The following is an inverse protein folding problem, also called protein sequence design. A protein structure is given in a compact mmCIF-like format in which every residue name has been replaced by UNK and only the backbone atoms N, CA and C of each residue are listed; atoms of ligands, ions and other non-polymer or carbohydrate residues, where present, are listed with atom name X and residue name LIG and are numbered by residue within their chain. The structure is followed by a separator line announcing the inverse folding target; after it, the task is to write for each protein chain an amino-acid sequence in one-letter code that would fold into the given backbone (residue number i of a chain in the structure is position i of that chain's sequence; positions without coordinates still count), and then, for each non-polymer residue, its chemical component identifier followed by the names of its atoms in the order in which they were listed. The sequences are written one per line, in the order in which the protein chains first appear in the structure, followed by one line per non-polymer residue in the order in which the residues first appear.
data_IF_746090522279
#
_entry.id   IF_746090522279
#
_cell.length_a   1.000
_cell.length_b   1.000
_cell.length_c   1.000
_cell.angle_alpha   90.00
_cell.angle_beta   90.00
_cell.angle_gamma   90.00
#
_symmetry.space_group_name_H-M   'P 1'
#
loop_
_entity.id
_entity.type
_entity.pdbx_description
1 polymer ?
#
# COMPACT_ATOMS: atom_id res chain seq x y z
N UNK A 1 0.33 -1.51 -8.92
CA UNK A 1 0.78 -0.11 -8.62
C UNK A 1 2.27 0.40 -8.68
N UNK A 2 2.91 -0.79 -8.22
CA UNK A 2 4.75 -0.21 -7.83
C UNK A 2 5.19 0.27 -9.51
N UNK A 3 4.60 -0.57 -10.17
CA UNK A 3 5.21 -0.47 -11.82
C UNK A 3 5.16 0.68 -12.26
N UNK A 4 3.51 1.64 -12.38
CA UNK A 4 3.45 2.66 -12.14
C UNK A 4 3.75 3.95 -11.29
N UNK A 5 4.50 3.87 -10.47
CA UNK A 5 5.33 4.53 -9.40
C UNK A 5 6.52 4.38 -9.86
N UNK A 6 7.40 3.24 -10.52
CA UNK A 6 8.36 3.29 -10.93
C UNK A 6 8.80 4.23 -12.06
N UNK A 7 7.59 3.77 -13.25
CA UNK A 7 7.85 3.89 -14.62
C UNK A 7 7.19 5.95 -14.13
N UNK A 8 6.78 6.73 -13.77
CA UNK A 8 6.49 8.05 -12.98
C UNK A 8 7.23 8.60 -12.63
N UNK A 9 8.37 8.19 -12.32
CA UNK A 9 9.12 8.33 -11.17
C UNK A 9 10.03 9.46 -11.93
N UNK A 10 10.59 11.08 -11.99
CA UNK A 10 10.41 11.55 -9.99
C UNK A 10 8.76 12.56 -10.39
N UNK A 11 7.89 11.73 -10.39
CA UNK A 11 5.95 12.42 -10.05
C UNK A 11 5.64 12.63 -8.28
N UNK A 12 4.89 12.71 -8.08
CA UNK A 12 4.16 13.38 -6.95
C UNK A 12 3.28 12.54 -6.51
N UNK A 13 2.94 12.03 -5.93
CA UNK A 13 1.55 10.68 -5.37
C UNK A 13 0.42 11.45 -5.92
N UNK A 14 0.17 12.83 -5.55
CA UNK A 14 -0.77 13.31 -5.58
C UNK A 14 -1.30 13.31 -7.78
N UNK A 15 -0.27 13.71 -8.13
CA UNK A 15 -0.71 13.35 -9.99
C UNK A 15 -0.61 12.58 -10.45
N UNK A 16 -0.41 11.12 -9.80
CA UNK A 16 -0.32 10.18 -10.25
C UNK A 16 -1.57 8.91 -10.15
N UNK A 17 -2.52 9.91 -8.61
CA UNK A 17 -3.57 9.26 -8.49
C UNK A 17 -4.43 9.27 -9.87
N UNK A 18 -4.93 10.06 -11.04
CA UNK A 18 -5.21 9.46 -12.30
C UNK A 18 -4.68 8.82 -13.34
N UNK A 19 -3.53 8.26 -13.42
CA UNK A 19 -3.13 6.83 -14.06
C UNK A 19 -3.14 5.61 -13.18
N UNK A 20 -3.57 5.76 -11.76
CA UNK A 20 -3.76 4.81 -10.70
C UNK A 20 -5.12 4.37 -10.72
N UNK A 21 -6.21 5.13 -10.96
CA UNK A 21 -7.48 5.42 -10.91
C UNK A 21 -7.65 4.36 -12.44
N UNK A 22 -7.15 4.90 -13.53
CA UNK A 22 -7.60 4.41 -15.05
C UNK A 22 -6.92 3.11 -14.87
N UNK A 23 -5.42 2.89 -14.05
CA UNK A 23 -5.43 1.10 -14.42
C UNK A 23 -5.94 0.52 -13.48
N UNK A 24 -6.25 0.92 -12.45
CA UNK A 24 -7.47 0.29 -11.57
C UNK A 24 -8.71 -0.13 -12.25
N UNK A 25 -9.29 0.75 -12.77
CA UNK A 25 -10.54 0.60 -13.98
C UNK A 25 -10.49 -0.36 -14.80
N UNK A 26 -9.01 -1.02 -15.19
CA UNK A 26 -8.60 -2.01 -16.24
C UNK A 26 -8.80 -2.87 -15.37
N UNK A 27 -7.97 -2.88 -14.28
CA UNK A 27 -7.51 -4.08 -13.29
C UNK A 27 -8.95 -4.96 -13.11
N UNK A 28 -9.86 -4.16 -12.55
CA UNK A 28 -11.04 -4.47 -12.61
C UNK A 28 -12.03 -4.92 -13.27
N UNK A 29 -11.62 -5.08 -14.56
CA UNK A 29 -12.60 -5.88 -15.68
C UNK A 29 -11.82 -7.15 -16.16
N UNK A 30 -10.61 -7.15 -15.70
CA UNK A 30 -9.39 -8.57 -16.08
C UNK A 30 -8.66 -7.60 -17.33
N UNK A 31 -8.73 -6.65 -17.68
CA UNK A 31 -7.52 -5.74 -18.51
C UNK A 31 -6.47 -5.71 -18.14
N UNK A 32 -5.47 -6.63 -18.61
CA UNK A 32 -4.26 -6.60 -17.80
C UNK A 32 -3.00 -6.45 -18.97
N UNK A 33 -3.73 -5.96 -20.22
CA UNK A 33 -2.77 -4.85 -21.31
C UNK A 33 -2.33 -3.48 -20.82
N UNK A 34 -2.97 -2.97 -19.68
CA UNK A 34 -2.70 -1.67 -19.57
C UNK A 34 -1.38 -1.75 -18.67
N UNK A 35 -0.89 -2.76 -18.21
CA UNK A 35 0.52 -3.29 -17.28
C UNK A 35 1.24 -2.85 -18.56
N UNK A 36 0.93 -2.83 -19.76
CA UNK A 36 2.45 -2.38 -20.49
C UNK A 36 2.46 -0.99 -20.59
N UNK A 37 1.77 -0.29 -20.81
CA UNK A 37 2.14 1.58 -20.22
C UNK A 37 3.02 1.66 -19.14
N UNK A 38 2.89 0.69 -18.18
CA UNK A 38 4.13 1.05 -17.17
C UNK A 38 5.36 -0.05 -16.66
N UNK A 39 5.20 -1.07 -18.07
CA UNK A 39 6.43 -2.34 -18.19
C UNK A 39 7.78 -1.83 -18.35
N UNK A 40 7.74 -0.58 -19.10
CA UNK A 40 9.15 -0.11 -19.12
C UNK A 40 10.41 -0.47 -17.95
N UNK A 41 11.63 -0.65 -19.02
CA UNK A 41 12.51 -0.70 -17.77
C UNK A 41 12.76 0.74 -17.28
N UNK A 42 13.07 0.67 -16.02
CA UNK A 42 13.92 2.18 -15.50
C UNK A 42 14.48 3.22 -16.17
N UNK A 43 14.06 4.02 -16.90
CA UNK A 43 14.50 4.90 -18.07
C UNK A 43 15.84 5.23 -17.37
N UNK A 44 16.64 5.56 -18.60
CA UNK A 44 18.20 5.88 -18.25
C UNK A 44 18.27 6.86 -16.72
N UNK A 45 19.74 6.68 -16.37
CA UNK A 45 19.87 8.10 -15.89
C UNK A 45 19.94 9.36 -15.65
N UNK A 46 19.81 9.53 -16.96
CA UNK A 46 20.00 10.86 -17.89
C UNK A 46 18.74 11.28 -18.36
N UNK A 47 18.28 12.55 -18.01
CA UNK A 47 16.71 12.82 -17.84
C UNK A 47 16.42 13.09 -19.70
N UNK A 48 17.73 13.25 -20.55
CA UNK A 48 17.47 13.92 -21.67
C UNK A 48 17.44 12.58 -22.74
N UNK A 49 17.48 10.94 -22.11
CA UNK A 49 17.87 9.58 -23.39
C UNK A 49 16.01 9.90 -23.61
N UNK A 50 16.00 8.84 -24.57
CA UNK A 50 14.58 8.72 -25.14
C UNK A 50 14.40 7.28 -24.40
N UNK A 51 13.24 7.74 -23.78
CA UNK A 51 12.33 6.54 -22.85
C UNK A 51 12.70 4.97 -23.42
N UNK A 52 13.04 4.01 -22.82
CA UNK A 52 13.21 2.61 -23.64
C UNK A 52 11.61 2.28 -23.99
N UNK A 53 11.98 1.61 -25.02
CA UNK A 53 10.56 1.03 -25.60
C UNK A 53 10.03 -0.16 -24.56
N UNK A 54 8.54 -0.08 -24.32
CA UNK A 54 7.48 -0.66 -23.98
C UNK A 54 7.97 -2.15 -24.02
N UNK A 55 8.12 -3.24 -22.53
CA UNK A 55 8.37 -4.24 -22.94
C UNK A 55 7.40 -5.06 -23.36
N UNK A 56 8.08 -5.57 -24.72
CA UNK A 56 7.30 -6.48 -25.56
C UNK A 56 6.57 -7.94 -24.93
N UNK A 57 7.26 -8.00 -23.76
CA UNK A 57 7.25 -9.49 -23.43
C UNK A 57 6.87 -9.18 -22.05
N UNK A 58 5.66 -8.87 -21.80
CA UNK A 58 5.39 -8.76 -20.23
C UNK A 58 4.18 -9.98 -20.45
N UNK A 59 4.90 -11.32 -19.10
CA UNK A 59 4.16 -12.12 -18.62
C UNK A 59 3.83 -12.64 -17.14
N UNK A 60 3.12 -13.91 -17.12
CA UNK A 60 2.58 -13.57 -15.24
C UNK A 60 4.06 -13.58 -14.69
N UNK A 61 5.05 -13.63 -15.10
CA UNK A 61 6.34 -13.85 -14.35
C UNK A 61 7.00 -12.86 -14.03
N UNK A 62 5.97 -11.73 -14.24
CA UNK A 62 6.60 -10.65 -13.43
C UNK A 62 5.50 -9.94 -13.10
N UNK A 63 4.47 -9.79 -13.16
CA UNK A 63 3.60 -9.00 -12.41
C UNK A 63 2.80 -10.16 -11.09
N UNK A 64 1.63 -9.00 -10.42
CA UNK A 64 1.15 -9.74 -9.18
C UNK A 64 1.68 -10.27 -8.14
N UNK A 65 3.15 -10.06 -8.13
CA UNK A 65 3.68 -10.97 -7.13
C UNK A 65 3.68 -12.73 -7.63
N UNK A 66 3.80 -13.29 -8.64
CA UNK A 66 3.35 -13.96 -9.09
C UNK A 66 3.67 -15.44 -8.46
N UNK A 67 4.94 -15.41 -7.84
CA UNK A 67 5.49 -16.94 -7.14
C UNK A 67 4.52 -16.77 -5.83
N UNK A 68 4.06 -16.11 -5.43
CA UNK A 68 2.54 -15.80 -4.17
C UNK A 68 1.62 -15.87 -4.41
N UNK A 69 0.98 -15.86 -6.00
CA UNK A 69 -0.12 -15.58 -6.21
C UNK A 69 -0.87 -17.33 -6.47
N UNK A 70 -2.05 -17.11 -6.37
CA UNK A 70 -2.33 -18.50 -5.62
C UNK A 70 -3.12 -18.54 -7.25
N UNK A 71 -3.81 -17.85 -7.82
CA UNK A 71 -4.32 -18.00 -9.24
C UNK A 71 -3.08 -18.32 -10.32
N UNK A 72 -1.95 -17.83 -10.34
CA UNK A 72 -0.88 -18.04 -11.01
C UNK A 72 -0.29 -19.46 -10.79
N UNK A 73 -0.25 -19.62 -9.38
CA UNK A 73 0.28 -20.89 -8.78
C UNK A 73 -0.31 -22.32 -8.63
N UNK A 74 -1.48 -22.10 -9.50
CA UNK A 74 -2.62 -23.28 -9.73
C UNK A 74 -3.31 -23.51 -11.05
N UNK A 75 -3.91 -24.71 -11.28
CA UNK A 75 -4.47 -25.13 -12.20
C UNK A 75 -5.48 -23.98 -13.10
N UNK A 76 -5.85 -23.79 -13.81
CA UNK A 76 -5.33 -24.12 -15.06
C UNK A 76 -3.84 -23.41 -15.55
N UNK A 77 -3.37 -22.38 -14.96
CA UNK A 77 -2.07 -21.75 -15.68
C UNK A 77 -1.25 -22.54 -14.96
N UNK A 78 -1.29 -23.37 -13.78
CA UNK A 78 0.23 -24.34 -13.62
C UNK A 78 -0.40 -25.81 -13.46
N UNK A 79 -0.85 -26.57 -14.01
CA UNK A 79 -1.08 -27.94 -14.25
C UNK A 79 -0.41 -28.28 -13.16
N UNK A 80 0.66 -28.47 -12.57
CA UNK A 80 1.67 -28.97 -11.71
C UNK A 80 2.12 -29.01 -10.48
N UNK A 81 1.10 -27.60 -10.53
CA UNK A 81 1.03 -27.16 -9.29
C UNK A 81 0.81 -28.33 -7.89
N UNK A 82 1.71 -27.78 -7.00
CA UNK A 82 1.75 -28.57 -5.78
C UNK A 82 0.29 -28.41 -5.14
N UNK A 83 -0.07 -27.76 -5.21
CA UNK A 83 -1.66 -27.75 -3.91
C UNK A 83 -2.52 -27.01 -5.11
N UNK A 84 -3.91 -27.39 -4.73
CA UNK A 84 -4.90 -26.96 -5.40
C UNK A 84 -5.67 -25.50 -5.14
N UNK A 85 -6.03 -24.85 -6.32
CA UNK A 85 -7.04 -23.55 -5.56
C UNK A 85 -7.80 -23.40 -4.64
N UNK A 86 -8.45 -24.40 -4.75
CA UNK A 86 -9.49 -24.38 -3.55
C UNK A 86 -9.03 -24.75 -2.27
N UNK A 87 -7.45 -25.20 -1.62
CA UNK A 87 -7.01 -25.41 -0.52
C UNK A 87 -6.85 -23.68 -0.54
N UNK A 88 -7.29 -23.80 1.09
CA UNK A 88 -7.06 -22.25 1.70
C UNK A 88 -5.61 -22.69 2.43
N UNK A 89 -4.60 -21.70 1.73
CA UNK A 89 -3.56 -21.82 2.37
C UNK A 89 -2.32 -20.71 2.11
N UNK A 90 -1.21 -20.54 2.08
CA UNK A 90 -0.26 -19.77 2.04
C UNK A 90 0.34 -20.57 0.56
N UNK A 91 0.66 -19.71 -0.42
CA UNK A 91 1.57 -20.46 -2.02
C UNK A 91 2.93 -20.93 -1.08
N UNK A 92 3.37 -21.88 -1.95
CA UNK A 92 4.66 -22.14 -1.33
C UNK A 92 5.48 -21.46 -2.93
N UNK A 93 6.04 -20.76 -2.84
CA UNK A 93 6.33 -19.74 -3.64
C UNK A 93 8.26 -20.60 -4.34
N UNK A 94 8.43 -21.22 -3.36
CA UNK A 94 9.87 -22.02 -4.36
C UNK A 94 9.45 -23.23 -5.38
N UNK A 95 8.21 -23.63 -4.76
CA UNK A 95 8.02 -24.85 -5.79
C UNK A 95 6.79 -23.93 -6.84
N UNK A 96 6.09 -23.17 -6.24
CA UNK A 96 5.60 -22.66 -7.45
C UNK A 96 6.78 -21.84 -8.78
N UNK A 97 7.75 -21.52 -8.13
CA UNK A 97 8.99 -20.73 -9.20
C UNK A 97 9.46 -21.84 -10.29
N UNK A 98 9.53 -23.47 -9.46
CA UNK A 98 10.24 -24.55 -10.42
C UNK A 98 9.32 -25.39 -10.81
N UNK A 99 7.59 -25.12 -10.54
CA UNK A 99 6.66 -26.09 -11.71
C UNK A 99 5.68 -25.40 -12.50
N UNK A 100 5.64 -23.80 -11.99
CA UNK A 100 4.84 -23.19 -13.01
C UNK A 100 5.29 -22.03 -14.01
N UNK A 101 5.23 -22.56 -15.51
CA UNK A 101 5.93 -21.63 -16.50
C UNK A 101 5.47 -20.46 -16.61
N UNK A 102 5.82 -19.41 -17.69
CA UNK A 102 5.45 -18.29 -17.66
C UNK A 102 4.28 -18.05 -18.68
N UNK A 103 3.18 -17.74 -18.28
CA UNK A 103 1.74 -17.67 -19.04
C UNK A 103 1.80 -15.85 -19.54
N UNK A 104 1.10 -15.96 -20.63
CA UNK A 104 0.48 -14.72 -21.08
C UNK A 104 -0.19 -14.10 -20.57
N UNK A 105 -0.85 -12.69 -21.06
CA UNK A 105 -1.59 -11.97 -19.97
C UNK A 105 -2.89 -12.38 -20.66
N UNK A 106 -2.69 -12.74 -21.87
CA UNK A 106 -4.44 -13.25 -22.48
C UNK A 106 -5.03 -14.30 -21.84
N UNK A 107 -4.17 -15.58 -21.45
CA UNK A 107 -4.88 -16.43 -20.48
C UNK A 107 -4.87 -15.68 -19.09
N UNK A 108 -4.23 -15.32 -18.39
CA UNK A 108 -4.72 -14.73 -16.93
C UNK A 108 -5.67 -13.92 -16.96
N UNK A 109 -6.20 -13.27 -17.96
CA UNK A 109 -6.94 -12.50 -18.32
C UNK A 109 -8.07 -13.09 -18.81
N UNK A 110 -8.58 -14.13 -19.23
CA UNK A 110 -9.29 -15.56 -19.74
C UNK A 110 -9.75 -16.02 -18.48
N UNK A 111 -8.87 -16.27 -17.25
CA UNK A 111 -9.03 -17.03 -16.31
C UNK A 111 -9.64 -16.20 -15.45
N UNK A 112 -9.06 -14.88 -15.33
CA UNK A 112 -9.66 -13.57 -13.96
C UNK A 112 -11.39 -13.75 -14.57
N UNK A 113 -11.58 -13.79 -15.79
CA UNK A 113 -12.61 -13.07 -16.13
C UNK A 113 -13.89 -14.72 -15.68
N UNK A 114 -13.55 -15.46 -15.09
CA UNK A 114 -13.88 -16.49 -14.57
C UNK A 114 -14.58 -16.09 -13.02
N UNK A 115 -13.86 -15.54 -12.59
CA UNK A 115 -14.20 -15.21 -11.13
C UNK A 115 -15.23 -14.02 -10.94
N UNK A 116 -16.26 -14.10 -10.06
CA UNK A 116 -17.26 -13.44 -9.47
C UNK A 116 -16.81 -12.29 -8.66
N UNK A 117 -15.65 -12.37 -8.52
CA UNK A 117 -14.52 -11.51 -7.27
C UNK A 117 -13.64 -11.28 -7.36
N UNK A 118 -13.11 -10.06 -7.81
CA UNK A 118 -11.79 -9.64 -8.33
C UNK A 118 -11.13 -8.50 -6.56
N UNK A 119 -10.12 -9.00 -6.53
CA UNK A 119 -9.21 -8.14 -4.85
C UNK A 119 -8.18 -7.84 -5.65
N UNK A 120 -7.93 -6.19 -5.25
CA UNK A 120 -6.98 -5.52 -5.20
C UNK A 120 -6.60 -5.16 -4.14
N UNK A 121 -5.16 -5.46 -3.49
CA UNK A 121 -4.64 -4.49 -2.45
C UNK A 121 -3.43 -3.78 -2.91
N UNK A 122 -4.14 -2.23 -2.50
CA UNK A 122 -2.95 -1.41 -2.95
C UNK A 122 -2.40 -0.60 -1.49
N UNK A 123 -1.34 -0.04 -1.71
CA UNK A 123 -0.99 1.03 -0.36
C UNK A 123 -0.36 2.37 -1.24
N UNK A 124 -0.29 2.42 -2.60
CA UNK A 124 0.28 4.02 -3.20
C UNK A 124 -1.24 4.22 -3.57
N UNK A 125 -2.15 4.03 -3.16
CA UNK A 125 -3.47 4.73 -3.85
C UNK A 125 -3.09 6.04 -2.29
N UNK A 126 -3.06 7.59 -2.71
CA UNK A 126 -2.85 8.58 -1.56
C UNK A 126 -4.40 8.96 -0.78
N UNK A 127 -4.92 8.75 -2.09
CA UNK A 127 -6.49 9.71 -1.10
C UNK A 127 -7.57 9.40 -1.85
N UNK A 128 -8.32 8.18 -0.99
CA UNK A 128 -9.67 7.89 -1.33
C UNK A 128 -10.60 8.60 -2.25
N UNK A 129 -10.38 9.84 -2.26
CA UNK A 129 -11.21 10.62 -3.44
C UNK A 129 -10.76 10.05 -4.79
N UNK A 130 -9.89 10.15 -5.22
CA UNK A 130 -9.54 9.12 -6.18
C UNK A 130 -10.39 8.03 -6.70
N UNK A 131 -10.94 7.30 -6.39
CA UNK A 131 -11.99 6.28 -6.77
C UNK A 131 -13.17 6.50 -6.29
N UNK A 132 -13.79 7.95 -6.35
CA UNK A 132 -15.03 7.80 -6.24
C UNK A 132 -15.73 7.90 -7.70
N UNK A 133 -15.21 8.47 -8.82
CA UNK A 133 -15.29 7.68 -9.96
C UNK A 133 -15.69 6.70 -10.51
N UNK A 134 -14.85 5.71 -10.22
CA UNK A 134 -14.80 4.40 -10.00
C UNK A 134 -16.25 3.67 -8.98
N UNK A 135 -15.93 4.40 -7.76
CA UNK A 135 -17.45 3.39 -7.02
C UNK A 135 -19.01 4.62 -7.69
N UNK A 136 -19.20 5.32 -8.46
CA UNK A 136 -20.07 5.61 -9.18
C UNK A 136 -20.06 4.65 -10.70
N UNK A 137 -19.42 3.82 -11.22
CA UNK A 137 -19.16 3.31 -12.09
C UNK A 137 -20.55 2.33 -12.18
N UNK A 138 -21.56 2.27 -13.26
CA UNK A 138 -22.76 1.29 -13.13
C UNK A 138 -21.87 -0.45 -13.43
N UNK A 139 -21.08 -0.04 -14.50
CA UNK A 139 -20.07 -1.12 -14.50
C UNK A 139 -19.29 -2.01 -13.42
N UNK A 140 -19.01 -1.25 -12.67
CA UNK A 140 -18.38 -1.72 -11.26
C UNK A 140 -18.81 -1.75 -9.97
N UNK A 141 -19.21 -3.26 -9.42
CA UNK A 141 -19.63 -3.35 -8.15
C UNK A 141 -18.75 -3.13 -7.25
N UNK A 142 -17.66 -2.32 -7.16
CA UNK A 142 -16.83 -1.84 -6.49
C UNK A 142 -17.24 -1.65 -4.84
N UNK A 143 -16.38 -1.85 -4.10
CA UNK A 143 -16.24 -1.78 -2.52
C UNK A 143 -14.66 -1.69 -1.82
N UNK A 144 -14.76 -0.84 -1.23
CA UNK A 144 -13.38 -0.42 -0.50
C UNK A 144 -13.30 -0.94 0.83
N UNK A 145 -12.22 -1.47 1.32
CA UNK A 145 -11.76 -1.96 2.59
C UNK A 145 -10.52 -0.55 2.85
N UNK A 146 -10.85 -0.07 3.99
CA UNK A 146 -9.43 0.86 4.35
C UNK A 146 -9.06 0.55 5.85
N UNK A 147 -7.93 0.40 5.11
CA UNK A 147 -6.96 -0.16 6.60
C UNK A 147 -6.39 1.06 6.98
N UNK A 148 -6.47 1.64 8.41
CA UNK A 148 -5.87 2.17 9.77
C UNK A 148 -4.78 1.62 10.03
N UNK A 149 -3.74 1.90 10.46
CA UNK A 149 -2.62 1.80 11.34
C UNK A 149 -2.31 2.88 12.78
N UNK A 150 -1.92 2.15 13.59
CA UNK A 150 -1.50 3.56 14.47
C UNK A 150 0.01 4.19 13.53
N UNK A 151 -0.07 5.55 13.16
CA UNK A 151 1.02 6.29 12.57
C UNK A 151 2.23 6.15 13.35
N UNK A 152 2.35 5.85 14.47
CA UNK A 152 3.58 5.48 14.92
C UNK A 152 4.29 4.16 15.05
N UNK A 153 3.38 3.45 14.82
CA UNK A 153 3.48 2.07 14.20
C UNK A 153 4.17 1.34 12.27
N UNK A 154 2.91 2.58 11.98
CA UNK A 154 3.37 3.08 10.69
C UNK A 154 4.69 3.40 10.66
N UNK A 155 5.26 4.90 11.11
CA UNK A 155 6.27 5.38 11.34
C UNK A 155 7.66 4.21 11.56
N UNK A 156 7.49 3.51 12.41
CA UNK A 156 8.28 2.43 13.11
C UNK A 156 8.88 1.67 11.70
N UNK A 157 7.60 1.05 10.99
CA UNK A 157 7.95 -0.16 10.39
C UNK A 157 8.49 0.84 9.00
N UNK A 158 8.55 1.76 8.59
CA UNK A 158 8.77 2.76 7.68
C UNK A 158 10.35 2.88 7.55
N UNK A 159 10.75 3.29 8.68
CA UNK A 159 11.95 3.16 9.36
C UNK A 159 12.93 1.82 9.02
N UNK A 160 12.10 0.77 9.51
CA UNK A 160 12.89 -0.73 9.02
C UNK A 160 13.27 -0.69 7.63
N UNK A 161 11.99 -0.23 7.29
CA UNK A 161 12.12 -0.76 5.38
C UNK A 161 12.66 0.59 4.77
N UNK A 162 13.36 1.37 5.19
CA UNK A 162 14.11 2.61 4.68
C UNK A 162 14.50 2.69 3.25
N UNK A 163 15.28 1.35 2.65
CA UNK A 163 16.07 1.52 1.78
C UNK A 163 14.96 0.83 0.81
N UNK A 164 13.86 0.14 0.93
CA UNK A 164 13.17 0.19 -0.07
C UNK A 164 12.25 0.99 -0.35
N UNK A 165 11.63 2.36 0.67
CA UNK A 165 10.81 2.66 0.37
C UNK A 165 10.77 4.40 0.54
N UNK A 166 12.32 4.65 0.54
CA UNK A 166 13.31 6.06 0.08
C UNK A 166 12.45 6.78 -1.10
N UNK A 167 12.20 5.87 -2.20
CA UNK A 167 11.97 6.46 -3.61
C UNK A 167 10.43 6.75 -3.62
N UNK A 168 9.69 6.03 -2.96
CA UNK A 168 8.27 6.23 -2.42
C UNK A 168 7.84 7.24 -1.70
N UNK A 169 8.86 7.53 -1.03
CA UNK A 169 8.93 8.60 0.57
C UNK A 169 8.99 9.68 -0.48
N UNK A 170 9.95 10.36 -1.00
CA UNK A 170 10.42 11.43 -1.80
C UNK A 170 8.86 11.68 -2.97
N UNK A 171 8.61 10.64 -3.64
CA UNK A 171 7.19 11.28 -4.48
C UNK A 171 5.94 11.56 -3.57
N UNK A 172 6.06 10.74 -2.28
CA UNK A 172 4.91 11.13 -1.53
C UNK A 172 5.27 12.90 -0.96
N UNK A 173 6.44 13.47 -0.52
CA UNK A 173 6.44 14.33 -0.29
C UNK A 173 6.56 15.09 -0.93
N UNK A 174 6.86 15.24 -2.07
CA UNK A 174 6.74 16.25 -3.49
C UNK A 174 4.98 16.61 -3.58
N UNK A 175 4.12 15.77 -2.84
CA UNK A 175 2.81 16.21 -2.88
C UNK A 175 2.62 17.29 -2.05
N UNK A 176 3.44 17.62 -0.75
CA UNK A 176 2.88 17.83 -0.14
C UNK A 176 2.61 19.68 -0.40
N UNK A 177 3.43 20.15 -1.92
CA UNK A 177 3.42 21.80 -2.07
C UNK A 177 1.94 22.18 -2.83
N UNK A 178 1.25 20.98 -2.84
CA UNK A 178 0.01 20.88 -3.98
C UNK A 178 -1.58 20.82 -2.90
N UNK A 179 -1.20 19.96 -2.13
CA UNK A 179 -2.29 20.04 -0.73
C UNK A 179 -2.76 21.17 0.00
N UNK A 180 -1.50 22.06 0.16
CA UNK A 180 -2.18 23.71 0.45
C UNK A 180 -2.51 24.57 -0.23
N UNK A 181 -4.13 25.21 0.16
CA UNK A 181 -4.35 26.26 -0.85
C UNK A 181 -3.86 27.19 -0.29
N UNK A 182 -3.16 28.10 -1.44
CA UNK A 182 -2.55 29.50 -0.79
C UNK A 182 -1.20 29.31 -0.04
N UNK A 183 -0.02 29.28 0.18
CA UNK A 183 1.13 29.75 0.06
C UNK A 183 1.83 30.75 -0.62
N UNK A 184 3.07 31.53 -0.23
CA UNK A 184 3.97 32.63 -0.57
C UNK A 184 4.56 32.09 -2.32
N UNK A 185 5.08 32.70 -3.09
CA UNK A 185 5.77 32.12 -4.62
C UNK A 185 6.77 31.39 -4.25
N UNK A 186 6.98 30.52 -5.58
CA UNK A 186 8.21 29.07 -5.38
C UNK A 186 9.32 28.97 -5.19
N UNK A 187 9.77 30.71 -5.11
CA UNK A 187 11.56 30.84 -5.16
C UNK A 187 11.99 30.67 -3.56
N UNK A 188 11.14 30.96 -2.39
CA UNK A 188 11.26 30.57 -1.02
C UNK A 188 11.47 29.05 -0.40
N UNK A 189 10.80 28.28 -1.28
CA UNK A 189 10.16 26.92 -0.74
C UNK A 189 10.87 25.75 -1.29
N UNK A 190 11.49 26.15 -2.69
CA UNK A 190 12.85 25.06 -2.60
C UNK A 190 14.03 24.83 -2.21
N UNK A 191 14.28 25.87 -0.49
CA UNK A 191 15.01 25.37 0.73
C UNK A 191 14.28 24.47 1.53
N UNK A 192 12.98 24.00 1.31
CA UNK A 192 12.58 23.15 2.51
C UNK A 192 12.55 21.41 1.93
N UNK A 193 12.88 21.21 0.94
CA UNK A 193 13.28 19.81 -0.21
C UNK A 193 14.57 19.45 0.16
N UNK A 194 15.11 20.21 0.70
CA UNK A 194 17.02 20.35 1.30
C UNK A 194 16.76 20.40 2.74
N UNK A 195 17.68 19.26 3.40
CA UNK A 195 18.04 19.13 4.59
C UNK A 195 18.59 20.02 5.42
N UNK A 196 18.57 20.44 6.34
CA UNK A 196 18.91 21.70 6.75
C UNK A 196 20.33 22.17 6.84
N UNK A 197 21.21 20.77 6.65
CA UNK A 197 22.15 21.03 6.51
C UNK A 197 23.27 21.26 5.10
N UNK A 198 22.34 21.49 4.22
CA UNK A 198 22.63 21.96 2.82
C UNK A 198 22.39 23.52 2.60
N UNK A 199 21.88 24.45 3.81
CA UNK A 199 21.66 25.97 3.34
C UNK A 199 22.74 26.84 4.19
N UNK A 200 23.39 25.92 5.09
CA UNK A 200 24.42 26.68 5.66
C UNK A 200 25.35 25.89 5.30
N UNK A 201 26.80 26.45 5.50
CA UNK A 201 27.99 25.38 5.23
C UNK A 201 28.33 23.97 6.33
N UNK A 202 27.64 23.56 7.07
CA UNK A 202 27.84 22.44 7.86
C UNK A 202 28.18 21.23 7.25
N UNK A 203 29.03 20.04 8.06
CA UNK A 203 29.09 18.63 7.25
C UNK A 203 27.64 18.25 6.67
N UNK A 204 27.55 17.86 5.61
CA UNK A 204 26.31 17.23 5.06
C UNK A 204 25.93 15.74 5.81
N UNK A 205 24.91 15.99 6.38
CA UNK A 205 24.24 15.08 7.10
C UNK A 205 24.15 13.57 6.80
N UNK A 206 24.72 12.87 7.95
CA UNK A 206 24.85 11.64 7.25
C UNK A 206 23.56 10.73 6.38
N UNK A 207 24.08 9.98 5.55
CA UNK A 207 23.03 9.28 4.73
C UNK A 207 21.54 8.48 5.71
N UNK A 208 21.42 8.09 6.83
CA UNK A 208 20.77 7.88 7.79
C UNK A 208 19.73 9.32 8.10
N UNK A 209 19.81 9.77 8.77
CA UNK A 209 19.55 11.23 8.74
C UNK A 209 18.32 11.97 7.54
N UNK A 210 19.31 11.62 6.50
CA UNK A 210 18.26 12.18 5.27
C UNK A 210 17.31 11.17 5.19
N UNK A 211 17.62 10.10 5.20
CA UNK A 211 16.48 9.14 4.83
C UNK A 211 15.63 9.28 5.76
N UNK A 212 15.45 9.23 7.23
CA UNK A 212 14.66 9.32 7.95
C UNK A 212 13.96 10.71 8.02
N UNK A 213 14.45 11.64 7.38
CA UNK A 213 13.70 13.18 7.13
C UNK A 213 12.95 12.61 5.91
N UNK A 214 12.58 11.93 5.01
CA UNK A 214 12.11 11.94 3.92
C UNK A 214 11.11 11.05 4.45
N UNK A 215 11.17 9.56 5.08
CA UNK A 215 10.54 8.78 5.78
C UNK A 215 9.32 9.41 6.35
N UNK A 216 9.50 10.33 7.46
CA UNK A 216 8.83 11.21 8.23
C UNK A 216 7.91 12.23 7.81
N UNK A 217 8.60 12.87 6.60
CA UNK A 217 7.69 14.08 5.82
C UNK A 217 7.13 13.44 5.24
N UNK A 218 7.04 11.97 4.57
CA UNK A 218 6.43 11.49 4.04
C UNK A 218 4.82 10.98 4.54
N UNK A 219 5.47 10.82 5.86
CA UNK A 219 3.83 9.91 7.10
C UNK A 219 3.42 11.45 7.08
N UNK A 220 3.60 12.49 7.62
CA UNK A 220 2.84 13.97 7.72
C UNK A 220 2.07 13.80 6.10
N UNK A 221 2.67 13.74 5.14
CA UNK A 221 1.20 14.09 3.97
C UNK A 221 0.36 13.08 3.91
N UNK A 222 0.60 11.65 4.51
CA UNK A 222 -0.15 10.30 4.68
C UNK A 222 -1.18 10.61 5.41
N UNK A 223 -0.73 10.81 6.49
CA UNK A 223 -1.41 11.62 7.46
C UNK A 223 -2.97 12.65 7.15
N UNK A 224 -2.59 13.34 6.58
CA UNK A 224 -3.02 14.92 6.24
C UNK A 224 -4.03 14.16 5.14
N UNK A 225 -3.64 13.13 4.03
CA UNK A 225 -4.50 12.26 3.17
C UNK A 225 -5.32 11.41 4.26
N UNK A 226 -4.89 10.94 4.86
CA UNK A 226 -6.05 10.14 6.18
C UNK A 226 -6.86 10.79 6.20
N UNK A 227 -6.53 11.92 7.16
CA UNK A 227 -7.66 13.43 7.43
C UNK A 227 -8.58 13.35 7.17
N UNK A 228 -8.20 13.96 5.43
CA UNK A 228 -9.57 13.92 4.62
C UNK A 228 -9.85 12.98 4.13
N UNK A 229 -10.10 11.36 4.25
CA UNK A 229 -10.35 10.30 3.97
C UNK A 229 -11.79 9.96 5.08
N UNK A 230 -10.55 10.53 6.15
CA UNK A 230 -12.18 10.56 6.96
C UNK A 230 -12.89 11.04 7.07
N UNK A 231 -12.80 12.11 6.78
CA UNK A 231 -13.61 13.51 6.60
C UNK A 231 -14.97 13.03 5.68
N UNK A 232 -14.04 12.73 4.51
CA UNK A 232 -15.07 12.26 3.44
C UNK A 232 -15.83 11.43 3.82
N UNK A 233 -15.63 10.33 4.65
CA UNK A 233 -15.95 9.11 5.00
C UNK A 233 -17.02 9.47 5.94
N UNK A 234 -16.98 10.59 6.72
CA UNK A 234 -17.92 11.01 7.88
C UNK A 234 -18.81 11.79 6.88
N UNK A 235 -18.53 12.45 6.19
CA UNK A 235 -19.48 13.36 4.98
C UNK A 235 -20.21 12.22 4.21
N UNK A 236 -20.06 11.28 4.19
CA UNK A 236 -20.41 10.61 2.86
C UNK A 236 -21.73 10.00 2.94
N UNK A 237 -22.39 10.78 1.83
CA UNK A 237 -23.83 10.16 1.43
C UNK A 237 -24.28 8.43 1.85
N UNK A 238 -25.32 7.90 1.54
CA UNK A 238 -25.80 7.03 1.93
C UNK A 238 -25.48 5.42 0.86
N UNK A 239 -25.25 5.83 0.02
CA UNK A 239 -25.00 5.30 -1.47
C UNK A 239 -23.32 4.69 -1.19
N UNK A 240 -22.31 6.14 -1.04
CA UNK A 240 -20.68 5.70 -0.51
C UNK A 240 -20.58 5.04 0.18
N UNK A 241 -21.59 4.80 2.16
CA UNK A 241 -21.28 4.15 3.20
C UNK A 241 -21.85 2.61 2.96
N UNK A 242 -22.61 2.43 1.65
CA UNK A 242 -22.95 1.18 1.50
C UNK A 242 -21.61 0.38 0.96
N UNK A 243 -20.60 0.90 0.07
CA UNK A 243 -19.55 0.81 -0.59
C UNK A 243 -18.42 0.78 0.24
N UNK A 244 -18.27 1.62 1.10
CA UNK A 244 -17.10 1.73 1.91
C UNK A 244 -16.97 1.32 3.47
N UNK A 245 -15.86 0.34 3.56
CA UNK A 245 -15.72 0.48 5.27
C UNK A 245 -14.54 0.90 6.06
N UNK A 246 -13.80 0.92 6.60
CA UNK A 246 -12.83 1.14 7.80
C UNK A 246 -12.62 0.21 8.66
N UNK A 247 -10.94 -0.21 8.63
CA UNK A 247 -10.64 -1.17 9.41
C UNK A 247 -9.35 -0.77 9.81
N UNK A 248 -9.35 -0.89 11.31
CA UNK A 248 -8.06 -0.57 11.93
C UNK A 248 -7.13 -1.85 11.93
N UNK A 249 -5.88 -2.16 11.90
CA UNK A 249 -5.11 -3.02 12.37
C UNK A 249 -5.23 -3.50 13.57
N UNK A 250 -5.06 -2.62 14.22
CA UNK A 250 -5.31 -3.41 15.81
C UNK A 250 -6.60 -3.95 16.12
N UNK A 251 -7.60 -3.71 15.66
CA UNK A 251 -9.25 -4.40 15.50
C UNK A 251 -8.79 -6.08 15.15
N UNK A 252 -7.71 -6.03 14.19
CA UNK A 252 -7.92 -7.05 12.97
C UNK A 252 -7.07 -7.85 13.47
N UNK A 253 -6.08 -7.11 14.30
CA UNK A 253 -4.99 -8.08 15.47
C UNK A 253 -5.21 -9.00 16.67
N UNK A 254 -6.34 -7.69 17.11
CA UNK A 254 -6.96 -8.46 18.25
C UNK A 254 -7.98 -9.95 18.10
N UNK A 255 -8.89 -9.22 17.36
CA UNK A 255 -10.32 -10.35 16.95
C UNK A 255 -10.26 -10.76 15.58
N UNK A 256 -9.50 -11.18 14.86
CA UNK A 256 -8.98 -11.97 13.60
C UNK A 256 -10.24 -12.40 13.00
N UNK A 257 -10.48 -13.29 13.61
CA UNK A 257 -12.11 -14.01 13.53
C UNK A 257 -13.07 -12.49 13.12
N UNK A 258 -13.43 -12.12 14.26
CA UNK A 258 -14.26 -10.89 14.15
C UNK A 258 -14.71 -10.18 13.06
N UNK A 259 -13.43 -9.81 12.30
CA UNK A 259 -13.14 -8.52 11.72
C UNK A 259 -12.91 -9.68 10.08
N UNK A 260 -12.48 -10.67 9.92
CA UNK A 260 -12.71 -11.94 8.78
C UNK A 260 -14.32 -11.65 8.74
N UNK A 261 -15.20 -12.28 10.08
CA UNK A 261 -16.80 -12.55 9.54
C UNK A 261 -17.27 -11.49 9.20
N UNK A 262 -16.93 -9.79 9.57
CA UNK A 262 -16.96 -8.63 9.25
C UNK A 262 -16.94 -7.64 7.76
N UNK A 263 -15.65 -8.00 7.29
CA UNK A 263 -15.16 -7.97 6.12
C UNK A 263 -15.67 -8.93 4.74
N UNK A 264 -15.88 -10.10 5.22
CA UNK A 264 -16.64 -10.94 4.22
C UNK A 264 -18.19 -10.91 4.21
N UNK A 265 -19.06 -10.38 5.13
CA UNK A 265 -20.56 -9.95 5.47
C UNK A 265 -20.38 -8.55 4.60
N UNK A 266 -19.21 -7.58 4.52
CA UNK A 266 -19.24 -6.53 3.90
C UNK A 266 -18.85 -6.74 2.39
N UNK A 267 -18.46 -8.05 2.24
CA UNK A 267 -17.94 -8.16 0.75
C UNK A 267 -19.77 -9.39 0.17
N UNK A 268 -20.33 -9.58 0.64
CA UNK A 268 -21.77 -10.49 0.56
C UNK A 268 -20.68 -11.71 -0.05
N UNK A 269 -19.66 -12.28 1.18
CA UNK A 269 -19.21 -13.48 0.77
C UNK A 269 -19.48 -14.58 1.97
N UNK A 270 -19.41 -15.53 1.39
CA UNK A 270 -19.52 -16.77 2.93
C UNK A 270 -18.31 -17.09 3.68
N UNK A 271 -18.85 -16.98 4.87
CA UNK A 271 -16.98 -17.54 5.64
C UNK A 271 -17.21 -18.65 5.51
N UNK A 272 -15.88 -19.61 5.01
CA UNK A 272 -16.04 -20.76 5.07
C UNK A 272 -14.92 -21.35 6.59
N UNK A 273 -15.10 -22.06 7.37
CA UNK A 273 -14.55 -22.40 8.51
C UNK A 273 -13.22 -22.63 8.41
N UNK A 274 -12.65 -23.14 7.17
CA UNK A 274 -11.18 -22.91 6.56
C UNK A 274 -10.53 -21.57 6.92
N UNK A 275 -10.97 -20.55 6.14
CA UNK A 275 -10.73 -19.70 6.17
C UNK A 275 -10.49 -18.84 7.58
N UNK A 276 -11.11 -19.00 8.56
CA UNK A 276 -11.43 -18.98 10.00
C UNK A 276 -10.03 -19.59 10.93
N UNK A 277 -9.76 -20.20 10.11
CA UNK A 277 -8.67 -21.10 11.15
C UNK A 277 -6.99 -20.72 10.58
N UNK A 278 -7.23 -20.19 9.50
CA UNK A 278 -6.22 -20.05 8.30
C UNK A 278 -5.66 -18.54 9.19
N UNK A 279 -6.74 -17.90 9.10
CA UNK A 279 -6.47 -15.88 9.64
C UNK A 279 -6.19 -16.46 10.91
N UNK A 280 -6.62 -17.20 11.72
CA UNK A 280 -5.80 -17.06 13.20
C UNK A 280 -4.05 -17.87 13.20
N UNK A 281 -4.08 -18.84 12.48
CA UNK A 281 -2.86 -19.38 12.11
C UNK A 281 -1.61 -18.31 11.45
N UNK A 282 -1.88 -17.22 10.60
CA UNK A 282 -1.33 -16.24 10.36
C UNK A 282 -0.56 -15.05 11.02
N UNK A 283 -1.64 -15.29 12.73
CA UNK A 283 -1.40 -14.31 13.70
C UNK A 283 -0.52 -14.75 14.50
N UNK A 284 -0.04 -16.04 14.63
CA UNK A 284 0.84 -16.92 15.60
C UNK A 284 2.03 -17.55 14.89
N UNK A 285 2.29 -16.83 13.96
CA UNK A 285 4.28 -17.15 13.69
C UNK A 285 5.00 -16.40 14.20
N UNK A 286 5.89 -16.62 13.72
CA UNK A 286 7.41 -15.99 14.15
C UNK A 286 7.53 -14.78 14.46
N UNK A 287 8.44 -14.35 14.90
CA UNK A 287 8.52 -12.22 14.91
C UNK A 287 9.44 -12.45 13.56
N UNK A 288 9.15 -10.56 13.58
CA UNK A 288 9.51 -9.71 12.25
C UNK A 288 10.85 -9.78 11.99
N UNK A 289 11.33 -10.65 10.83
CA UNK A 289 12.63 -10.60 10.36
C UNK A 289 13.15 -9.26 9.67
N UNK A 290 14.05 -8.41 10.32
CA UNK A 290 14.77 -7.11 9.43
C UNK A 290 14.81 -7.05 7.92
N UNK A 291 15.38 -8.39 7.55
CA UNK A 291 16.02 -8.42 6.12
C UNK A 291 14.68 -9.25 5.05
N UNK A 292 14.19 -9.55 5.74
CA UNK A 292 12.96 -9.64 4.96
C UNK A 292 11.18 -8.78 4.30
N UNK A 293 11.60 -7.81 5.09
CA UNK A 293 10.17 -7.08 5.53
C UNK A 293 8.70 -7.11 5.19
N UNK A 294 8.79 -7.66 3.61
CA UNK A 294 7.85 -7.63 2.73
C UNK A 294 7.28 -9.03 2.60
N UNK A 295 8.12 -10.07 2.99
CA UNK A 295 7.55 -11.50 3.12
C UNK A 295 6.88 -12.01 3.15
N UNK A 296 5.87 -12.41 2.90
CA UNK A 296 3.95 -12.97 3.01
C UNK A 296 4.48 -14.23 4.14
N UNK A 297 4.36 -14.28 5.01
CA UNK A 297 4.21 -15.22 6.34
C UNK A 297 3.55 -15.13 7.49
N UNK A 298 3.71 -16.21 8.07
CA UNK A 298 2.71 -16.22 9.37
C UNK A 298 4.11 -15.09 10.73
N UNK A 299 3.03 -14.32 11.01
CA UNK A 299 3.75 -13.43 12.15
C UNK A 299 3.19 -13.40 13.20
N UNK A 300 3.89 -13.18 14.26
CA UNK A 300 3.29 -12.51 15.80
C UNK A 300 2.94 -10.98 15.52
N UNK A 301 1.55 -10.93 15.21
CA UNK A 301 0.83 -9.86 15.07
C UNK A 301 0.91 -8.89 16.22
N UNK A 302 0.70 -9.32 17.39
CA UNK A 302 1.06 -8.47 18.97
C UNK A 302 1.97 -7.27 18.94
N UNK A 303 3.32 -8.40 18.60
CA UNK A 303 4.49 -7.80 18.71
C UNK A 303 4.50 -6.47 17.40
N UNK A 304 3.85 -6.78 16.54
CA UNK A 304 3.96 -5.94 15.34
C UNK A 304 2.96 -4.36 15.91
N UNK A 305 2.13 -4.83 16.37
CA UNK A 305 1.24 -3.33 17.08
C UNK A 305 1.86 -2.43 18.49
N UNK A 306 2.69 -3.12 19.06
CA UNK A 306 3.51 -2.13 20.38
C UNK A 306 5.12 -1.92 19.79
N UNK A 307 5.66 -2.23 19.05
CA UNK A 307 6.81 -2.44 18.76
C UNK A 307 7.69 -1.14 18.84
N UNK A 308 6.37 -0.21 18.30
CA UNK A 308 7.17 1.41 18.41
C UNK A 308 7.29 1.94 18.96
N UNK A 309 6.58 1.56 20.68
CA UNK A 309 6.83 1.56 21.86
C UNK A 309 8.44 2.00 22.52
N UNK A 310 8.96 0.46 22.39
CA UNK A 310 10.52 0.81 22.71
C UNK A 310 11.19 0.99 21.40
N UNK A 311 11.10 0.93 20.21
CA UNK A 311 11.60 1.19 19.20
C UNK A 311 11.89 2.70 18.42
N UNK A 312 10.65 3.30 18.79
CA UNK A 312 10.77 5.00 18.65
C UNK A 312 11.38 5.86 19.84
N UNK A 313 12.40 6.90 19.57
CA UNK A 313 12.68 8.14 20.26
C UNK A 313 11.51 8.78 20.74
N UNK A 314 11.18 9.49 22.21
CA UNK A 314 10.70 10.31 22.37
C UNK A 314 10.31 11.52 21.46
N UNK A 315 11.29 11.66 20.91
CA UNK A 315 10.99 12.75 19.98
C UNK A 315 10.61 12.28 18.50
N UNK A 316 11.01 11.28 18.07
CA UNK A 316 10.34 10.60 16.91
C UNK A 316 8.77 10.10 17.14
N UNK A 317 8.77 9.61 18.25
CA UNK A 317 6.93 9.89 19.06
C UNK A 317 6.13 11.31 18.72
N UNK A 318 6.77 12.22 19.30
CA UNK A 318 6.29 13.48 20.01
C UNK A 318 6.23 14.18 18.10
N UNK A 319 6.73 14.00 16.84
CA UNK A 319 7.05 14.64 16.03
C UNK A 319 5.91 13.59 15.05
N UNK A 320 5.80 12.23 15.47
CA UNK A 320 4.14 11.43 14.63
C UNK A 320 3.12 11.97 15.40
N UNK A 321 2.72 12.50 16.32
CA UNK A 321 1.78 12.58 17.46
C UNK A 321 1.27 14.07 16.98
N UNK A 322 2.45 15.13 16.58
CA UNK A 322 2.01 16.50 15.80
C UNK A 322 1.50 16.50 14.60
N UNK A 323 2.10 15.34 13.64
CA UNK A 323 2.03 15.46 11.96
C UNK A 323 0.46 14.79 11.92
N UNK A 324 0.39 13.72 13.12
CA UNK A 324 -0.88 13.14 12.74
C UNK A 324 -2.14 13.00 13.80
N UNK A 325 -1.70 13.56 14.58
CA UNK A 325 -2.44 13.78 15.90
C UNK A 325 -4.36 13.94 15.62
N UNK A 326 -4.89 15.06 14.41
CA UNK A 326 -6.10 14.73 14.43
C UNK A 326 -6.52 13.60 13.90
N UNK A 327 -6.04 13.04 12.62
CA UNK A 327 -6.12 11.53 11.98
C UNK A 327 -6.38 10.80 13.25
N UNK A 328 -5.04 10.56 13.98
CA UNK A 328 -5.14 9.73 15.43
C UNK A 328 -6.62 9.70 16.00
N UNK A 329 -6.78 11.10 16.44
CA UNK A 329 -7.88 11.38 17.75
C UNK A 329 -8.89 10.78 16.45
N UNK A 330 -9.55 11.13 15.49
CA UNK A 330 -10.92 10.57 15.03
C UNK A 330 -10.68 8.72 14.52
N UNK A 331 -9.66 8.43 14.44
CA UNK A 331 -8.91 7.03 14.44
C UNK A 331 -8.94 6.26 16.25
N UNK A 332 -9.39 6.60 17.12
CA UNK A 332 -8.82 6.83 18.37
C UNK A 332 -7.94 5.80 18.72
N UNK A 333 -6.70 6.61 18.29
CA UNK A 333 -5.59 6.29 19.16
C UNK A 333 -4.85 7.92 20.06
N UNK A 334 -4.79 7.03 21.62
CA UNK A 334 -4.47 8.25 22.07
C UNK A 334 -2.80 8.73 21.98
N UNK A 335 -3.15 9.86 21.85
CA UNK A 335 -1.46 10.52 22.37
C UNK A 335 -1.23 10.13 23.55
N UNK A 336 0.64 10.40 23.17
CA UNK A 336 1.46 9.89 24.41
C UNK A 336 1.58 10.25 25.69
N UNK A 337 0.61 11.73 25.73
CA UNK A 337 0.96 12.70 26.63
C UNK A 337 -0.12 13.56 27.12
N UNK A 338 -1.71 12.06 27.18
CA UNK A 338 -2.45 12.53 27.40
C UNK A 338 -3.30 11.82 28.40
N UNK A 339 -2.12 11.38 29.70
CA UNK A 339 -2.33 10.96 30.58
C UNK A 339 -1.94 11.52 31.59
N UNK A 340 -1.52 12.72 31.32
CA UNK A 340 -0.92 13.72 32.41
C UNK A 340 -2.13 15.00 32.57
N UNK A 341 -3.19 14.82 32.64
CA UNK A 341 -4.17 16.01 32.59
C UNK A 341 -5.09 15.30 33.86
#
# INVERSE_FOLDING_TARGET
MWHLWQALYPGDALSLQGALRDMLRALFRCDFSVLRLYAAPPGPRDPLAPAPPAAANLTTASIFGWRTNKVICSSPLCPDAPRSREEIGLVDGAACEETCPPRTLRELEAECRKYPVVVIKDVRLLELGALLPLLRDPGLNLRVVQLFRDPRAVHNSRLKARQALLRESIQVLRSRHRAEPRGPPRHQQQQLLLPPGLLGGGRAPQPQHRAEFFLGGALEVICQAWLRDLLLARRAPAWLRRRYTQLRYEDLVREPRAELRRLLRFAGLPVPPALETFVLNMTRGAAYSSDRPFLISARDAREAIHAWRERLSRQQVRQVEAACGEAMSLLAYPLSGGDDR
#
